data_IF_585754217114
#
_entry.id   IF_585754217114
#
_cell.length_a   1.000
_cell.length_b   1.000
_cell.length_c   1.000
_cell.angle_alpha   90.00
_cell.angle_beta   90.00
_cell.angle_gamma   90.00
#
_symmetry.space_group_name_H-M   'P 1'
#
loop_
_entity.id
_entity.type
_entity.pdbx_description
1 polymer ?
#
# COMPACT_ATOMS: atom_id res chain seq x y z
N UNK A 1 -26.06 -1.73 -2.83
CA UNK A 1 -24.92 -1.41 -1.70
C UNK A 1 -23.80 -1.94 -2.12
N UNK A 2 -23.00 -0.77 -2.06
CA UNK A 2 -21.12 -1.54 -2.99
C UNK A 2 -20.60 -1.37 -1.67
N UNK A 3 -20.63 -2.53 -0.73
CA UNK A 3 -19.43 -2.44 0.34
C UNK A 3 -18.14 -1.62 -0.02
N UNK A 4 -18.07 -0.87 0.95
CA UNK A 4 -16.83 0.12 0.54
C UNK A 4 -15.51 -1.06 1.21
N UNK A 5 -15.17 -1.89 0.23
CA UNK A 5 -14.24 -2.48 0.72
C UNK A 5 -13.08 -1.79 0.77
N UNK A 6 -12.16 -1.52 2.01
CA UNK A 6 -10.81 -1.26 2.28
C UNK A 6 -9.90 -1.90 1.52
N UNK A 7 -8.63 -1.57 0.80
CA UNK A 7 -7.56 -2.59 0.92
C UNK A 7 -6.64 -2.05 1.19
N UNK A 8 -6.01 -3.14 1.71
CA UNK A 8 -4.14 -3.21 2.01
C UNK A 8 -3.71 -2.91 0.76
N UNK A 9 -2.41 -1.82 0.84
CA UNK A 9 -1.60 -2.33 -0.15
C UNK A 9 -0.20 -2.10 -0.29
N UNK A 10 0.67 -2.36 -1.17
CA UNK A 10 2.28 -2.30 -1.15
C UNK A 10 2.78 -1.56 -2.45
N UNK A 11 3.54 -0.43 -2.20
CA UNK A 11 4.12 -0.14 -3.45
C UNK A 11 5.56 0.00 -3.04
N UNK A 12 6.25 -0.12 -4.08
CA UNK A 12 7.41 -0.65 -4.23
C UNK A 12 7.96 0.79 -4.98
N UNK A 13 8.55 1.82 -4.49
CA UNK A 13 9.18 3.02 -4.18
C UNK A 13 10.73 2.58 -5.42
N UNK A 14 11.51 3.38 -6.43
CA UNK A 14 12.29 3.52 -7.17
C UNK A 14 13.73 3.22 -6.24
N UNK A 15 13.76 3.47 -5.17
CA UNK A 15 14.47 3.51 -4.09
C UNK A 15 15.04 1.59 -3.82
N UNK A 16 13.73 0.95 -3.90
CA UNK A 16 13.60 -0.99 -3.51
C UNK A 16 12.72 -0.60 -2.29
N UNK A 17 12.52 0.32 -1.60
CA UNK A 17 11.82 0.03 -0.72
C UNK A 17 10.19 0.32 -0.27
N UNK A 18 9.97 -1.18 0.08
CA UNK A 18 8.21 -0.54 0.29
C UNK A 18 7.63 -0.09 1.11
N UNK A 19 6.26 1.10 0.44
CA UNK A 19 5.79 1.51 1.37
C UNK A 19 4.17 0.54 1.67
N UNK A 20 3.50 0.32 3.08
CA UNK A 20 2.58 -0.03 3.40
C UNK A 20 1.66 0.64 3.63
N UNK A 21 0.48 0.55 2.86
CA UNK A 21 -0.69 1.71 3.27
C UNK A 21 -2.30 1.24 3.40
N UNK A 22 -3.18 1.72 3.61
CA UNK A 22 -4.46 1.15 3.64
C UNK A 22 -5.48 2.40 2.68
N UNK A 23 -6.32 2.25 1.89
CA UNK A 23 -7.34 3.21 1.31
C UNK A 23 -8.70 2.22 0.82
N UNK A 24 -9.46 2.97 0.96
CA UNK A 24 -10.68 2.60 0.00
C UNK A 24 -10.57 2.40 -1.15
N UNK A 25 -9.78 3.24 -1.76
CA UNK A 25 -9.86 4.14 -3.16
C UNK A 25 -8.10 3.79 -3.88
N UNK A 26 -7.49 2.56 -4.39
CA UNK A 26 -6.60 1.94 -4.60
C UNK A 26 -6.25 3.43 -5.96
N UNK A 27 -6.74 3.40 -6.95
CA UNK A 27 -6.40 4.65 -8.34
C UNK A 27 -5.97 6.13 -7.77
N UNK A 28 -7.08 6.26 -7.19
CA UNK A 28 -6.85 7.97 -6.23
C UNK A 28 -5.37 7.75 -5.35
N UNK A 29 -5.30 6.86 -5.11
CA UNK A 29 -4.02 6.60 -3.97
C UNK A 29 -2.83 6.91 -4.07
N UNK A 30 -2.86 5.65 -5.72
CA UNK A 30 -1.92 5.94 -6.08
C UNK A 30 -1.65 7.06 -7.23
N UNK A 31 -2.49 7.80 -7.52
CA UNK A 31 -2.45 8.93 -8.45
C UNK A 31 -1.51 10.24 -7.58
N UNK A 32 -2.40 10.28 -6.55
CA UNK A 32 -1.96 10.98 -5.04
C UNK A 32 -0.03 11.02 -4.94
N UNK A 33 0.16 9.63 -4.54
CA UNK A 33 1.74 9.09 -4.42
C UNK A 33 2.28 9.68 -5.72
N UNK A 34 2.22 9.59 -7.03
CA UNK A 34 3.19 9.48 -8.23
C UNK A 34 2.95 11.11 -8.38
N UNK A 35 1.38 11.61 -8.10
CA UNK A 35 1.63 13.51 -8.46
C UNK A 35 2.38 14.20 -7.37
N UNK A 36 2.48 13.50 -6.28
CA UNK A 36 3.10 13.74 -5.08
C UNK A 36 2.62 15.01 -4.33
N UNK A 37 0.98 14.95 -4.99
CA UNK A 37 -0.25 16.28 -3.89
C UNK A 37 -0.84 15.05 -3.37
N UNK A 38 -0.83 15.22 -2.33
CA UNK A 38 -1.69 14.90 -1.12
C UNK A 38 -1.40 13.26 -0.74
N UNK A 39 -0.37 12.66 -1.65
CA UNK A 39 0.32 11.48 -1.30
C UNK A 39 1.49 11.55 -0.05
N UNK A 40 1.73 10.21 0.29
CA UNK A 40 2.90 10.00 1.69
C UNK A 40 3.88 11.42 1.38
N UNK A 41 4.73 11.69 2.59
CA UNK A 41 5.85 12.65 1.75
C UNK A 41 6.85 11.67 2.01
N UNK A 42 7.02 10.44 1.78
CA UNK A 42 8.06 9.16 1.37
C UNK A 42 8.39 9.60 -0.08
N UNK A 43 6.98 9.80 -0.61
CA UNK A 43 7.05 9.49 -2.26
C UNK A 43 7.31 11.23 -2.85
N UNK A 44 8.17 11.66 -1.98
CA UNK A 44 8.57 12.89 -2.31
C UNK A 44 9.86 13.27 -2.65
N UNK A 45 10.50 12.17 -2.06
CA UNK A 45 12.28 11.64 -2.14
C UNK A 45 12.48 10.48 -3.18
N UNK A 46 11.70 9.46 -2.85
CA UNK A 46 11.12 8.34 -3.84
C UNK A 46 10.08 8.19 -4.13
N UNK A 47 10.21 8.23 -5.74
CA UNK A 47 8.39 8.01 -6.19
C UNK A 47 8.25 6.91 -6.10
N UNK A 48 6.66 6.82 -6.32
CA UNK A 48 6.26 5.09 -6.68
C UNK A 48 6.27 4.87 -7.77
N UNK A 49 7.20 4.06 -7.67
CA UNK A 49 7.35 2.97 -9.27
C UNK A 49 5.85 2.27 -9.57
N UNK A 50 5.66 1.57 -8.31
CA UNK A 50 4.49 0.30 -8.93
C UNK A 50 3.20 0.10 -7.89
N UNK A 51 2.47 -0.59 -7.65
CA UNK A 51 1.98 -1.29 -6.33
C UNK A 51 2.03 -2.62 -6.93
N UNK A 52 2.85 -3.46 -6.02
CA UNK A 52 2.79 -4.75 -5.97
C UNK A 52 2.40 -5.77 -5.53
N UNK A 53 1.62 -5.12 -4.30
CA UNK A 53 0.49 -5.99 -4.00
C UNK A 53 -0.64 -4.96 -3.32
N UNK A 54 -1.60 -5.78 -3.42
CA UNK A 54 -3.46 -5.42 -2.98
C UNK A 54 -4.08 -6.21 -2.27
N UNK A 55 -4.87 -5.98 -1.72
CA UNK A 55 -5.42 -6.97 -0.96
C UNK A 55 -6.88 -6.50 -0.20
N UNK A 56 -8.06 -7.10 -0.44
CA UNK A 56 -9.53 -6.35 -0.07
C UNK A 56 -9.38 -6.88 1.22
N UNK A 57 -10.26 -5.92 2.11
CA UNK A 57 -10.85 -6.22 3.14
C UNK A 57 -11.97 -5.15 3.42
N UNK A 58 -12.89 -6.42 4.71
CA UNK A 58 -14.29 -5.73 5.12
C UNK A 58 -14.64 -4.48 5.51
N UNK A 59 -13.35 -3.50 6.22
CA UNK A 59 -13.39 -2.75 6.88
C UNK A 59 -12.26 -2.19 6.97
N UNK A 60 -12.36 -1.40 7.78
CA UNK A 60 -10.93 -0.42 8.03
C UNK A 60 -10.20 -1.04 8.85
N UNK A 61 -10.88 -1.59 10.16
CA UNK A 61 -10.48 -1.92 11.20
C UNK A 61 -9.43 -3.58 10.80
N UNK A 62 -9.54 -4.56 9.69
CA UNK A 62 -9.38 -5.68 9.55
C UNK A 62 -8.05 -5.37 8.53
N UNK A 63 -8.38 -3.66 7.76
CA UNK A 63 -7.09 -3.73 6.87
C UNK A 63 -6.23 -2.93 7.43
N UNK A 64 -6.39 -2.46 8.85
CA UNK A 64 -5.49 -1.48 9.81
C UNK A 64 -4.51 -2.72 10.07
N UNK A 65 -5.24 -3.68 10.88
CA UNK A 65 -4.23 -4.97 11.88
C UNK A 65 -3.50 -5.56 10.43
N UNK A 66 -4.28 -5.41 9.43
CA UNK A 66 -3.26 -6.61 8.51
C UNK A 66 -2.16 -5.51 7.98
N UNK A 67 -2.43 -4.24 7.51
CA UNK A 67 -0.94 -3.18 7.63
C UNK A 67 -0.39 -3.00 8.69
N UNK A 68 -0.56 -3.42 9.86
CA UNK A 68 0.63 -3.67 11.11
C UNK A 68 1.25 -5.04 11.04
N UNK A 69 0.55 -5.88 10.53
CA UNK A 69 1.02 -7.46 10.28
C UNK A 69 2.33 -6.97 9.51
N UNK A 70 1.94 -6.21 8.15
CA UNK A 70 2.96 -6.24 6.69
C UNK A 70 3.88 -5.40 7.33
N UNK A 71 3.54 -4.33 8.33
CA UNK A 71 4.96 -3.61 8.79
C UNK A 71 5.95 -3.98 9.30
N UNK A 72 5.62 -5.31 10.46
CA UNK A 72 6.37 -5.68 11.46
C UNK A 72 7.04 -6.98 9.95
N UNK A 73 6.76 -7.57 8.68
CA UNK A 73 7.27 -8.48 8.59
C UNK A 73 8.85 -8.04 7.89
N UNK A 74 9.57 -8.90 7.73
CA UNK A 74 11.18 -8.84 7.29
C UNK A 74 10.85 -8.21 5.73
N UNK A 75 11.53 -7.76 5.05
CA UNK A 75 11.89 -7.85 3.62
C UNK A 75 11.66 -8.93 3.13
N UNK A 76 12.17 -10.00 3.15
CA UNK A 76 11.74 -11.65 2.74
C UNK A 76 10.46 -11.80 2.45
N UNK A 77 10.13 -11.66 4.29
CA UNK A 77 8.54 -12.10 3.88
C UNK A 77 7.64 -11.04 3.17
N UNK A 78 8.12 -10.08 3.04
CA UNK A 78 7.28 -8.69 2.34
C UNK A 78 7.34 -9.32 0.89
N UNK A 79 8.15 -10.16 0.23
CA UNK A 79 8.61 -10.30 -0.97
C UNK A 79 8.35 -11.21 -1.56
N UNK A 80 7.88 -12.65 -0.58
CA UNK A 80 6.88 -13.83 -0.36
C UNK A 80 5.60 -13.44 -0.60
N UNK A 81 5.22 -12.52 -0.03
CA UNK A 81 3.66 -12.02 0.47
C UNK A 81 3.26 -11.13 -1.33
N UNK A 82 4.26 -10.33 -1.35
CA UNK A 82 4.02 -9.92 -3.17
C UNK A 82 4.34 -11.17 -4.11
N UNK A 83 5.20 -11.98 -4.12
CA UNK A 83 5.06 -13.03 -5.21
C UNK A 83 4.19 -14.26 -5.13
N UNK A 84 3.12 -13.86 -4.58
CA UNK A 84 1.71 -14.77 -3.92
C UNK A 84 1.09 -14.42 -5.36
#
# INVERSE_FOLDING_TARGET
>A
MTKSDWFVYIIEAENGHFYTGITTDLKRRFSEHQSKQGGARFFHTSSAKKIVFQEPHPDRSSASKREAAIKKLSRKSKIALIAQ
#
